data_IF_126280551183
#
_entry.id   IF_126280551183
#
_cell.length_a   1.000
_cell.length_b   1.000
_cell.length_c   1.000
_cell.angle_alpha   90.00
_cell.angle_beta   90.00
_cell.angle_gamma   90.00
#
_symmetry.space_group_name_H-M   'P 1'
#
loop_
_entity.id
_entity.type
_entity.pdbx_description
1 polymer ?
#
# COMPACT_ATOMS: atom_id res chain seq x y z
N UNK A 1 -37.82 -8.83 35.64
CA UNK A 1 -38.36 -10.12 36.14
C UNK A 1 -36.85 -11.01 36.24
N UNK A 2 -36.36 -10.48 37.51
CA UNK A 2 -34.81 -11.02 37.88
C UNK A 2 -35.48 -12.68 38.77
N UNK A 3 -34.84 -13.50 38.51
CA UNK A 3 -34.49 -14.62 39.83
C UNK A 3 -33.08 -15.39 39.62
N UNK A 4 -32.31 -15.07 40.57
CA UNK A 4 -31.24 -15.87 41.34
C UNK A 4 -31.62 -17.00 42.09
N UNK A 5 -30.97 -18.20 41.71
CA UNK A 5 -30.68 -19.29 42.88
C UNK A 5 -29.77 -18.84 43.18
N UNK A 6 -28.95 -19.01 45.01
CA UNK A 6 -28.07 -18.98 45.22
C UNK A 6 -27.98 -20.43 46.33
N UNK A 7 -26.48 -20.96 46.97
CA UNK A 7 -26.33 -22.02 47.96
C UNK A 7 -26.42 -23.60 47.46
N UNK A 8 -25.40 -24.32 48.28
CA UNK A 8 -24.66 -24.48 49.58
C UNK A 8 -23.56 -25.42 49.65
N UNK A 9 -22.32 -24.87 50.25
CA UNK A 9 -21.20 -25.95 50.59
C UNK A 9 -21.83 -26.98 51.73
N UNK A 10 -21.45 -28.04 51.67
CA UNK A 10 -21.17 -28.93 52.68
C UNK A 10 -19.55 -30.21 52.27
N UNK A 11 -18.52 -29.81 53.12
CA UNK A 11 -17.53 -31.12 52.85
C UNK A 11 -17.54 -31.86 54.03
N UNK A 12 -16.88 -32.43 53.72
CA UNK A 12 -16.41 -33.48 55.07
C UNK A 12 -15.37 -34.58 55.10
N UNK A 13 -14.15 -34.53 55.53
CA UNK A 13 -12.76 -34.93 55.62
C UNK A 13 -12.32 -36.54 54.86
N UNK A 14 -11.63 -36.29 54.84
CA UNK A 14 -10.25 -37.86 54.13
C UNK A 14 -10.39 -38.94 55.54
N UNK A 15 -9.81 -40.40 55.33
CA UNK A 15 -8.51 -40.47 55.59
C UNK A 15 -7.29 -41.39 54.81
N UNK A 16 -6.23 -41.44 54.70
CA UNK A 16 -5.12 -41.68 54.15
C UNK A 16 -4.73 -42.89 53.96
N UNK A 17 -4.20 -43.47 52.90
CA UNK A 17 -2.99 -44.54 52.66
C UNK A 17 -3.08 -45.44 51.95
N UNK A 18 -2.52 -45.83 50.79
CA UNK A 18 -1.51 -47.01 49.66
C UNK A 18 -0.93 -46.43 48.90
N UNK A 19 0.38 -45.98 49.04
CA UNK A 19 1.55 -46.31 48.28
C UNK A 19 0.73 -47.79 47.05
N UNK A 20 0.78 -47.32 45.52
CA UNK A 20 1.59 -48.22 44.76
C UNK A 20 1.46 -47.93 43.73
N UNK A 21 2.51 -48.16 42.62
CA UNK A 21 2.85 -47.50 41.43
C UNK A 21 2.33 -48.24 40.35
N UNK A 22 1.90 -47.78 39.28
CA UNK A 22 1.77 -48.11 37.54
C UNK A 22 1.66 -47.18 36.74
N UNK A 23 3.02 -46.99 35.99
CA UNK A 23 2.98 -46.57 34.52
C UNK A 23 1.86 -46.41 34.00
N UNK A 24 1.41 -45.88 33.14
CA UNK A 24 0.27 -46.36 31.52
C UNK A 24 0.23 -44.93 30.99
N UNK A 25 0.56 -45.34 29.52
CA UNK A 25 0.38 -45.05 28.35
C UNK A 25 -0.30 -43.45 27.92
N UNK A 26 0.48 -43.26 26.94
CA UNK A 26 -0.59 -41.73 26.14
C UNK A 26 -2.04 -42.48 25.51
N UNK A 27 -2.91 -41.56 25.48
CA UNK A 27 -4.10 -41.79 25.06
C UNK A 27 -4.28 -41.92 23.40
N UNK A 28 -4.86 -42.89 22.54
CA UNK A 28 -4.59 -43.06 20.94
C UNK A 28 -5.12 -41.94 20.54
N UNK A 29 -5.79 -40.87 20.89
CA UNK A 29 -6.82 -39.73 20.07
C UNK A 29 -5.98 -38.71 19.22
N UNK A 30 -4.84 -38.35 19.77
CA UNK A 30 -4.67 -37.17 19.50
C UNK A 30 -3.39 -37.23 18.23
N UNK A 31 -2.49 -38.16 17.98
CA UNK A 31 -1.57 -38.79 17.25
C UNK A 31 -2.64 -39.39 16.04
N UNK A 32 -4.08 -39.89 15.74
CA UNK A 32 -4.77 -39.99 15.08
C UNK A 32 -5.44 -38.42 13.74
N UNK A 33 -5.87 -37.67 15.19
CA UNK A 33 -6.13 -36.35 14.63
C UNK A 33 -4.60 -35.65 14.28
N UNK A 34 -3.77 -35.77 14.60
CA UNK A 34 -2.75 -35.09 13.93
C UNK A 34 -2.11 -35.82 12.29
N UNK A 35 -2.27 -37.52 12.60
CA UNK A 35 -2.08 -37.70 11.30
C UNK A 35 -3.32 -37.72 10.05
N UNK A 36 -4.96 -37.72 10.56
CA UNK A 36 -5.47 -37.18 9.70
C UNK A 36 -5.37 -35.75 9.16
N UNK A 37 -5.17 -34.80 10.05
CA UNK A 37 -4.39 -33.55 9.98
C UNK A 37 -3.20 -33.41 8.27
N UNK A 38 -2.70 -34.41 9.24
CA UNK A 38 -1.04 -34.81 8.02
C UNK A 38 -1.82 -34.87 6.53
N UNK A 39 -2.62 -36.17 6.05
CA UNK A 39 -3.14 -36.72 5.46
C UNK A 39 -4.29 -35.54 4.41
N UNK A 40 -4.73 -34.62 5.46
CA UNK A 40 -5.39 -33.70 4.23
C UNK A 40 -4.96 -32.30 3.81
N UNK A 41 -3.45 -32.45 4.76
CA UNK A 41 -2.79 -31.19 4.27
C UNK A 41 -2.10 -32.00 2.81
N UNK A 42 -1.82 -32.82 3.22
CA UNK A 42 -0.97 -33.97 1.60
C UNK A 42 -1.88 -33.63 0.54
N UNK A 43 -3.03 -34.32 0.61
CA UNK A 43 -4.26 -34.14 -0.27
C UNK A 43 -4.58 -33.08 -0.94
N UNK A 44 -4.97 -32.11 0.14
CA UNK A 44 -4.25 -30.50 -0.98
C UNK A 44 -3.24 -30.47 -1.17
N UNK A 45 -2.51 -30.80 -1.12
CA UNK A 45 -0.73 -30.55 -1.19
C UNK A 45 -0.67 -31.40 -2.61
N UNK A 46 -1.45 -32.27 -2.70
CA UNK A 46 -1.35 -33.73 -3.91
C UNK A 46 -2.39 -32.98 -5.17
N UNK A 47 -3.63 -32.53 -4.87
CA UNK A 47 -4.92 -31.55 -5.74
C UNK A 47 -4.04 -30.37 -5.88
N UNK A 48 -3.35 -29.60 -5.55
CA UNK A 48 -3.07 -28.28 -5.88
C UNK A 48 -2.16 -28.34 -7.19
N UNK A 49 -0.92 -29.49 -6.34
CA UNK A 49 -0.01 -30.26 -7.39
C UNK A 49 -0.24 -30.46 -8.73
N UNK A 50 -1.50 -31.35 -8.96
CA UNK A 50 -2.03 -31.72 -10.08
C UNK A 50 -2.77 -30.54 -10.91
N UNK A 51 -3.76 -29.63 -10.20
CA UNK A 51 -3.97 -28.61 -10.60
C UNK A 51 -3.19 -27.70 -11.66
N UNK A 52 -1.76 -27.61 -10.81
CA UNK A 52 -0.85 -26.18 -11.04
C UNK A 52 -0.22 -27.28 -12.31
N UNK A 53 0.00 -28.55 -12.50
CA UNK A 53 0.63 -29.20 -13.44
C UNK A 53 -0.12 -29.21 -14.95
N UNK A 54 -1.45 -28.82 -14.43
CA UNK A 54 -2.60 -28.88 -16.10
C UNK A 54 -2.66 -27.47 -16.57
N UNK A 55 -2.51 -26.26 -15.78
CA UNK A 55 -2.40 -24.98 -16.30
C UNK A 55 -1.37 -24.18 -16.44
N UNK A 56 0.45 -25.00 -16.16
CA UNK A 56 1.18 -24.61 -16.24
C UNK A 56 1.89 -23.60 -15.04
N UNK A 57 0.77 -23.60 -14.10
CA UNK A 57 1.70 -22.55 -12.38
C UNK A 57 1.91 -23.61 -11.83
N UNK A 58 3.25 -23.30 -12.06
CA UNK A 58 4.26 -24.43 -10.60
C UNK A 58 4.18 -23.50 -9.48
N UNK A 59 4.54 -24.45 -8.34
CA UNK A 59 4.64 -23.59 -7.12
C UNK A 59 5.93 -22.96 -7.02
N UNK A 60 6.82 -23.06 -7.76
CA UNK A 60 7.89 -22.15 -8.00
C UNK A 60 7.86 -21.18 -8.45
N UNK A 61 6.82 -20.95 -9.36
CA UNK A 61 6.51 -19.47 -9.64
C UNK A 61 5.55 -18.79 -8.80
N UNK A 62 5.53 -18.82 -7.91
CA UNK A 62 4.96 -17.96 -6.47
C UNK A 62 6.26 -16.86 -6.13
N UNK A 63 6.24 -16.35 -6.60
CA UNK A 63 6.63 -14.57 -6.56
C UNK A 63 7.49 -14.71 -4.91
N UNK A 64 6.39 -14.79 -4.06
CA UNK A 64 5.96 -14.55 -2.64
C UNK A 64 7.62 -15.15 -1.53
N UNK A 65 7.30 -16.54 -2.40
CA UNK A 65 8.26 -17.83 -1.71
C UNK A 65 10.07 -17.28 -2.54
N UNK A 66 10.15 -16.54 -3.15
CA UNK A 66 11.50 -16.21 -4.10
C UNK A 66 11.71 -14.99 -3.41
N UNK A 67 11.07 -14.08 -3.29
CA UNK A 67 11.71 -12.45 -3.40
C UNK A 67 11.66 -12.14 -2.05
N UNK A 68 10.65 -12.79 -1.26
CA UNK A 68 10.25 -12.51 0.35
C UNK A 68 9.31 -10.99 0.47
N UNK A 69 8.99 -10.62 -0.81
CA UNK A 69 7.61 -10.02 -0.86
C UNK A 69 6.46 -10.03 0.46
N UNK A 70 6.06 -9.06 0.34
CA UNK A 70 4.60 -9.22 1.45
C UNK A 70 3.77 -8.72 0.60
N UNK A 71 2.61 -9.66 0.45
CA UNK A 71 1.28 -9.24 0.08
C UNK A 71 0.25 -9.00 0.86
N UNK A 72 -0.53 -8.02 1.30
CA UNK A 72 -2.07 -7.51 1.81
C UNK A 72 -3.46 -7.39 0.88
N UNK A 73 -4.27 -7.28 1.61
CA UNK A 73 -5.28 -7.11 1.09
C UNK A 73 -5.53 -5.45 1.19
N UNK A 74 -6.01 -4.93 -0.21
CA UNK A 74 -5.89 -3.33 -0.32
C UNK A 74 -7.20 -2.69 0.66
N UNK A 75 -7.15 -2.56 2.03
CA UNK A 75 -8.17 -2.14 2.81
C UNK A 75 -9.05 -3.77 3.30
N UNK A 76 -10.38 -3.72 3.11
CA UNK A 76 -10.79 -4.78 3.54
C UNK A 76 -11.46 -5.51 2.12
N UNK A 77 -10.90 -4.96 0.98
CA UNK A 77 -11.57 -5.62 -0.21
C UNK A 77 -10.62 -6.73 -0.46
N UNK A 78 -10.80 -7.72 -1.71
CA UNK A 78 -10.76 -9.00 -2.31
C UNK A 78 -9.18 -8.95 -2.80
N UNK A 79 -8.69 -7.59 -3.27
CA UNK A 79 -7.69 -7.36 -4.12
C UNK A 79 -6.57 -7.39 -3.10
N UNK A 80 -5.47 -8.20 -3.46
CA UNK A 80 -4.12 -8.38 -2.68
C UNK A 80 -3.42 -7.81 -3.76
N UNK A 81 -2.28 -6.75 -2.97
CA UNK A 81 -1.17 -5.85 -3.39
C UNK A 81 0.12 -6.41 -2.62
N UNK A 82 1.16 -6.37 -3.38
CA UNK A 82 2.10 -5.93 -2.97
C UNK A 82 2.77 -5.02 -1.86
N UNK A 83 3.23 -5.18 -0.78
CA UNK A 83 3.51 -3.89 0.29
C UNK A 83 3.98 -2.92 -0.54
N UNK A 84 5.13 -3.12 -1.33
CA UNK A 84 5.47 -2.05 -2.34
C UNK A 84 5.05 -2.01 -3.30
N UNK A 85 4.86 -0.91 -4.29
CA UNK A 85 4.30 -0.76 -5.69
C UNK A 85 5.43 0.04 -6.17
N UNK A 86 5.32 0.35 -7.40
CA UNK A 86 6.17 1.67 -8.20
C UNK A 86 5.03 2.46 -9.01
N UNK A 87 5.50 3.60 -8.43
CA UNK A 87 4.90 5.03 -9.19
C UNK A 87 5.54 4.95 -9.96
N UNK A 88 4.64 6.09 -11.37
CA UNK A 88 5.45 6.77 -12.47
C UNK A 88 5.61 7.97 -12.35
N UNK A 89 5.20 8.94 -11.44
CA UNK A 89 5.19 10.23 -11.55
C UNK A 89 6.68 10.65 -11.43
N UNK A 90 6.88 11.94 -12.02
CA UNK A 90 7.85 12.70 -12.52
C UNK A 90 9.16 11.80 -13.48
N UNK A 91 9.01 10.49 -13.71
CA UNK A 91 9.82 9.65 -14.03
C UNK A 91 9.47 9.30 -15.15
N UNK A 92 8.34 8.73 -15.81
CA UNK A 92 7.97 7.76 -17.21
C UNK A 92 7.17 8.64 -17.87
N UNK A 93 8.20 9.10 -18.70
CA UNK A 93 8.11 9.88 -20.19
C UNK A 93 8.32 10.89 -19.86
N UNK A 94 9.52 11.28 -18.61
CA UNK A 94 9.65 12.69 -18.48
C UNK A 94 11.11 12.76 -17.76
N UNK A 95 11.43 12.43 -16.37
CA UNK A 95 12.95 12.32 -16.06
C UNK A 95 14.14 10.97 -17.01
N UNK A 96 13.04 10.40 -17.29
CA UNK A 96 14.01 8.74 -17.37
C UNK A 96 13.68 8.47 -18.89
N UNK A 97 14.57 7.61 -19.45
CA UNK A 97 14.38 7.15 -20.80
C UNK A 97 13.56 6.47 -20.49
N UNK A 98 12.77 5.69 -21.56
CA UNK A 98 11.91 4.01 -21.83
C UNK A 98 12.88 2.71 -21.51
N UNK A 99 13.81 2.85 -22.01
CA UNK A 99 14.80 2.06 -21.40
C UNK A 99 14.59 1.61 -19.80
N UNK A 100 15.00 2.50 -19.10
CA UNK A 100 15.23 2.91 -17.45
C UNK A 100 14.25 2.58 -17.29
N UNK A 101 12.85 2.75 -17.43
CA UNK A 101 11.49 2.77 -17.17
C UNK A 101 11.36 1.45 -17.34
N UNK A 102 11.36 0.83 -18.60
CA UNK A 102 11.36 -0.86 -18.53
C UNK A 102 12.34 -1.41 -17.67
N UNK A 103 13.35 -0.96 -17.21
CA UNK A 103 14.75 -1.86 -16.16
C UNK A 103 13.99 -1.54 -14.88
N UNK A 104 13.06 -0.76 -14.73
CA UNK A 104 12.77 -0.46 -13.33
C UNK A 104 11.54 -1.09 -13.10
N UNK A 105 10.73 -0.87 -14.25
CA UNK A 105 9.45 -1.77 -13.86
C UNK A 105 9.57 -3.50 -13.97
N UNK A 106 10.61 -4.04 -14.86
CA UNK A 106 10.86 -5.20 -14.56
C UNK A 106 11.93 -5.65 -13.01
N UNK A 107 12.53 -4.95 -12.72
CA UNK A 107 13.34 -5.11 -11.46
C UNK A 107 12.19 -5.39 -10.31
N UNK A 108 10.74 -4.24 -10.63
CA UNK A 108 10.20 -4.57 -9.61
C UNK A 108 8.88 -6.06 -9.55
N UNK A 109 8.68 -5.98 -10.69
CA UNK A 109 7.93 -7.33 -10.93
C UNK A 109 9.08 -8.28 -10.74
N UNK A 110 9.93 -8.66 -11.42
CA UNK A 110 10.83 -9.66 -10.55
C UNK A 110 11.16 -9.92 -9.52
N UNK A 111 11.34 -8.60 -8.54
CA UNK A 111 10.81 -8.44 -6.98
C UNK A 111 9.54 -9.02 -6.46
N UNK A 112 8.80 -9.50 -7.11
CA UNK A 112 7.36 -9.67 -6.58
C UNK A 112 6.01 -8.66 -6.65
N UNK A 113 6.66 -7.10 -7.16
CA UNK A 113 5.71 -6.23 -6.72
C UNK A 113 4.70 -6.48 -8.08
N UNK A 114 3.63 -6.57 -7.50
CA UNK A 114 2.61 -6.80 -8.40
C UNK A 114 2.09 -4.84 -8.96
N UNK A 115 1.64 -4.09 -7.67
CA UNK A 115 1.08 -2.66 -8.16
C UNK A 115 2.13 -1.84 -8.66
N UNK A 116 1.93 -1.39 -10.04
CA UNK A 116 1.90 -0.17 -10.52
C UNK A 116 1.06 0.95 -10.63
N UNK A 117 2.05 2.22 -10.49
CA UNK A 117 0.36 3.32 -10.18
C UNK A 117 0.87 4.23 -10.97
N UNK A 118 0.01 5.16 -12.00
CA UNK A 118 -0.20 6.01 -12.76
C UNK A 118 -1.12 6.87 -13.16
N UNK A 119 -0.96 8.09 -13.75
CA UNK A 119 -1.83 9.13 -13.97
C UNK A 119 -2.11 9.71 -15.54
N UNK A 120 -3.55 10.06 -15.31
CA UNK A 120 -3.50 10.77 -16.98
C UNK A 120 -2.81 11.87 -17.31
N UNK A 121 -2.08 12.54 -15.91
CA UNK A 121 -1.67 14.05 -15.99
C UNK A 121 -0.07 13.72 -16.48
N UNK A 122 -0.32 12.41 -15.80
CA UNK A 122 1.89 12.21 -15.81
C UNK A 122 1.99 12.19 -17.08
N UNK A 123 3.24 13.39 -17.31
CA UNK A 123 3.97 13.37 -18.69
C UNK A 123 2.98 14.07 -19.68
N UNK A 124 1.90 14.35 -19.29
CA UNK A 124 0.72 15.05 -20.37
C UNK A 124 -0.14 13.18 -20.74
N UNK A 125 0.55 12.19 -20.18
CA UNK A 125 -0.48 11.12 -20.62
C UNK A 125 0.83 10.03 -20.78
N UNK A 126 1.98 10.54 -21.47
CA UNK A 126 3.29 9.74 -21.51
C UNK A 126 3.36 8.82 -20.47
N UNK A 127 3.89 8.70 -19.40
CA UNK A 127 3.54 8.22 -18.56
C UNK A 127 2.92 6.38 -18.79
N UNK A 128 1.67 6.63 -19.03
CA UNK A 128 0.41 5.73 -19.68
C UNK A 128 1.04 4.96 -20.56
N UNK A 129 1.39 5.95 -21.19
CA UNK A 129 1.67 4.99 -22.87
C UNK A 129 3.00 3.57 -22.61
N UNK A 130 4.16 4.57 -21.79
CA UNK A 130 5.33 3.84 -22.06
C UNK A 130 5.04 2.80 -20.72
N UNK A 131 4.15 2.48 -19.89
CA UNK A 131 3.60 1.11 -18.88
C UNK A 131 3.57 0.83 -19.54
N UNK A 132 1.69 0.71 -20.66
CA UNK A 132 1.38 0.63 -21.69
C UNK A 132 2.45 -1.29 -22.50
N UNK A 133 3.40 0.02 -23.74
CA UNK A 133 4.16 -0.88 -23.88
C UNK A 133 5.13 -1.56 -23.54
N UNK A 134 5.81 -1.37 -21.65
CA UNK A 134 6.67 -2.42 -20.66
C UNK A 134 5.12 -3.55 -21.32
N UNK A 135 4.50 -3.43 -20.58
CA UNK A 135 3.41 -4.39 -20.52
C UNK A 135 3.18 -5.54 -21.99
N UNK A 136 2.62 -4.57 -22.37
CA UNK A 136 2.78 -5.55 -24.18
C UNK A 136 4.18 -6.09 -24.56
N UNK A 137 5.19 -5.67 -24.13
CA UNK A 137 6.36 -5.97 -24.55
C UNK A 137 6.79 -7.01 -23.76
N UNK A 138 6.55 -6.96 -22.55
CA UNK A 138 7.30 -8.13 -21.81
C UNK A 138 6.20 -9.67 -21.94
N UNK A 139 5.16 -9.51 -22.38
CA UNK A 139 4.29 -10.21 -22.34
C UNK A 139 3.60 -10.93 -21.05
N UNK A 140 3.44 -10.12 -19.84
CA UNK A 140 3.00 -10.16 -18.72
C UNK A 140 1.84 -10.55 -18.44
N UNK A 141 1.59 -11.56 -17.66
CA UNK A 141 -0.54 -12.15 -17.38
C UNK A 141 -0.58 -10.81 -16.87
N UNK A 142 -1.82 -10.09 -17.45
CA UNK A 142 -2.46 -9.34 -16.97
C UNK A 142 -3.45 -9.68 -15.77
N UNK A 143 -3.73 -10.77 -15.29
CA UNK A 143 -3.97 -10.90 -14.25
C UNK A 143 -3.42 -11.05 -13.02
N UNK A 144 -2.11 -11.24 -13.45
CA UNK A 144 -0.88 -11.12 -12.14
C UNK A 144 -0.25 -9.70 -12.04
N UNK A 145 -0.80 -8.72 -12.66
CA UNK A 145 -0.54 -7.01 -12.64
C UNK A 145 -1.64 -6.48 -11.58
N UNK A 146 -1.29 -5.70 -10.97
CA UNK A 146 -2.73 -4.57 -10.59
C UNK A 146 -2.34 -3.37 -11.04
N UNK A 147 -2.61 -3.02 -11.98
CA UNK A 147 -2.75 -1.57 -12.26
C UNK A 147 -3.50 -0.33 -11.71
N UNK A 148 -2.93 0.93 -11.55
CA UNK A 148 -3.85 2.08 -11.34
C UNK A 148 -3.57 3.11 -11.69
N UNK A 149 -4.42 4.08 -12.26
CA UNK A 149 -4.59 5.41 -12.44
C UNK A 149 -5.28 6.69 -12.15
N UNK A 150 -4.73 7.22 -12.01
CA UNK A 150 -6.00 8.56 -11.62
C UNK A 150 -6.27 9.23 -12.49
N UNK A 151 -7.47 9.94 -12.01
CA UNK A 151 -8.53 11.47 -12.91
C UNK A 151 -8.46 12.62 -12.44
N UNK A 152 -8.16 13.53 -12.81
CA UNK A 152 -8.51 14.64 -12.56
C UNK A 152 -8.21 15.75 -13.69
N UNK A 153 -6.93 15.70 -14.55
CA UNK A 153 -6.59 16.62 -15.03
C UNK A 153 -6.34 15.97 -16.57
N UNK A 154 -7.30 15.59 -17.22
CA UNK A 154 -6.90 15.14 -18.98
C UNK A 154 -6.65 16.19 -20.20
N UNK A 155 -6.39 17.28 -19.80
CA UNK A 155 -6.41 18.13 -21.13
C UNK A 155 -6.08 19.74 -20.45
N UNK A 156 -6.78 20.59 -21.49
CA UNK A 156 -6.50 22.30 -21.63
C UNK A 156 -8.06 22.56 -21.53
N UNK A 157 -9.19 21.80 -21.87
CA UNK A 157 -10.38 22.43 -22.30
C UNK A 157 -10.83 22.62 -20.77
N UNK A 158 -12.02 23.56 -20.59
CA UNK A 158 -12.96 23.22 -19.30
C UNK A 158 -13.35 21.60 -19.08
N UNK A 159 -14.14 21.16 -19.94
CA UNK A 159 -14.25 19.83 -19.81
C UNK A 159 -13.17 18.47 -19.57
N UNK A 160 -12.33 19.09 -19.60
CA UNK A 160 -11.17 17.82 -19.69
C UNK A 160 -10.52 17.41 -18.44
N UNK A 161 -10.95 18.17 -17.28
CA UNK A 161 -10.48 18.04 -15.95
C UNK A 161 -12.33 17.73 -15.33
N UNK A 162 -11.47 17.44 -13.59
CA UNK A 162 -12.70 17.54 -12.82
C UNK A 162 -13.24 16.01 -12.47
N UNK A 163 -14.13 15.68 -11.58
CA UNK A 163 -14.44 14.26 -11.64
C UNK A 163 -15.94 14.17 -12.04
N UNK A 164 -16.50 15.33 -12.49
CA UNK A 164 -17.43 14.86 -13.54
C UNK A 164 -17.88 14.01 -13.73
N UNK A 165 -19.15 13.43 -14.47
CA UNK A 165 -19.40 12.24 -15.48
C UNK A 165 -18.83 12.34 -16.57
N UNK A 166 -18.79 12.92 -17.41
CA UNK A 166 -18.11 13.37 -18.74
C UNK A 166 -16.45 13.37 -18.32
N UNK A 167 -16.17 14.08 -17.83
CA UNK A 167 -14.71 13.53 -17.27
C UNK A 167 -13.87 12.30 -17.24
N UNK A 168 -14.71 11.75 -16.07
CA UNK A 168 -14.57 10.33 -15.22
C UNK A 168 -14.61 9.37 -16.51
N UNK A 169 -14.81 9.40 -17.30
CA UNK A 169 -15.88 8.24 -18.51
C UNK A 169 -14.68 8.65 -19.36
N UNK A 170 -14.69 9.61 -20.19
CA UNK A 170 -13.74 10.05 -21.10
C UNK A 170 -11.97 9.89 -21.30
N UNK A 171 -11.98 10.37 -19.87
CA UNK A 171 -10.34 10.33 -19.06
C UNK A 171 -10.21 9.01 -19.13
N UNK A 172 -10.98 8.61 -18.24
CA UNK A 172 -10.56 6.92 -18.22
C UNK A 172 -10.61 6.10 -19.71
N UNK A 173 -11.37 6.19 -20.36
CA UNK A 173 -11.41 5.71 -21.80
C UNK A 173 -9.72 6.01 -22.79
N UNK A 174 -9.52 7.34 -22.60
CA UNK A 174 -8.16 8.09 -22.79
C UNK A 174 -7.05 7.31 -22.47
N UNK A 175 -7.47 7.11 -20.68
CA UNK A 175 -6.29 6.26 -19.97
C UNK A 175 -5.94 4.97 -20.38
N UNK A 176 -7.06 4.24 -20.47
CA UNK A 176 -7.10 2.76 -21.57
C UNK A 176 -6.48 2.69 -22.70
N UNK A 177 -6.65 3.64 -23.41
CA UNK A 177 -6.70 3.30 -24.77
C UNK A 177 -4.70 3.65 -24.92
N UNK A 178 -4.31 4.69 -24.32
CA UNK A 178 -2.44 4.82 -23.80
C UNK A 178 -2.30 3.73 -23.74
N UNK A 179 -2.32 3.37 -22.60
CA UNK A 179 -2.06 2.04 -21.87
C UNK A 179 -1.99 0.82 -22.19
N UNK A 180 -2.85 0.77 -23.61
CA UNK A 180 -3.20 -0.48 -23.83
C UNK A 180 -4.01 -1.71 -23.67
N UNK A 181 -4.74 -1.47 -22.59
CA UNK A 181 -5.56 -2.10 -21.44
C UNK A 181 -6.83 -1.99 -22.07
N UNK A 182 -7.50 -2.98 -21.52
CA UNK A 182 -9.36 -2.89 -21.48
C UNK A 182 -9.92 -2.14 -20.11
N UNK A 183 -8.76 -2.79 -19.21
CA UNK A 183 -9.06 -2.30 -17.74
C UNK A 183 -8.05 -2.30 -16.97
N UNK A 184 -7.96 -0.86 -15.73
CA UNK A 184 -7.67 -0.72 -14.63
C UNK A 184 -7.93 -1.58 -13.35
N UNK A 185 -7.13 -1.84 -12.58
CA UNK A 185 -7.64 -2.52 -11.57
C UNK A 185 -8.27 -1.49 -10.42
N UNK A 186 -7.49 -0.56 -10.57
CA UNK A 186 -8.18 0.55 -9.48
C UNK A 186 -7.89 2.10 -10.20
N UNK A 187 -9.48 2.47 -10.64
CA UNK A 187 -8.74 4.38 -10.92
C UNK A 187 -9.47 4.91 -9.79
N UNK A 188 -8.80 5.88 -9.88
CA UNK A 188 -8.63 6.78 -8.37
C UNK A 188 -9.24 8.25 -8.85
N UNK A 189 -10.10 8.98 -8.05
CA UNK A 189 -9.83 10.27 -8.16
C UNK A 189 -8.82 11.48 -7.35
N UNK A 190 -8.06 11.45 -7.93
CA UNK A 190 -6.59 12.13 -8.19
C UNK A 190 -6.87 13.13 -7.21
N UNK A 191 -7.52 13.79 -7.02
CA UNK A 191 -7.74 14.84 -5.95
C UNK A 191 -9.38 15.39 -5.11
N UNK A 192 -9.88 15.89 -4.42
CA UNK A 192 -11.38 16.21 -4.76
C UNK A 192 -11.78 17.19 -5.62
N UNK A 193 -12.72 17.71 -6.06
CA UNK A 193 -13.40 17.93 -7.03
C UNK A 193 -14.68 18.85 -6.50
N UNK A 194 -14.57 20.57 -6.02
CA UNK A 194 -15.77 21.34 -5.47
C UNK A 194 -16.61 21.35 -5.88
N UNK A 195 -16.58 21.19 -7.36
CA UNK A 195 -17.44 22.07 -8.47
C UNK A 195 -18.52 20.52 -8.92
N UNK A 196 -17.98 19.71 -8.87
CA UNK A 196 -19.25 18.17 -8.51
C UNK A 196 -19.73 17.70 -7.64
N UNK A 197 -21.37 17.46 -7.65
CA UNK A 197 -21.38 16.74 -6.47
C UNK A 197 -21.37 15.36 -6.30
N UNK A 198 -20.93 15.11 -4.97
CA UNK A 198 -20.40 13.75 -4.56
C UNK A 198 -21.29 12.28 -5.22
N UNK A 199 -22.35 12.38 -5.52
CA UNK A 199 -23.39 11.75 -6.08
C UNK A 199 -23.56 11.24 -7.76
N UNK A 200 -22.47 12.14 -8.22
CA UNK A 200 -22.19 12.54 -9.59
C UNK A 200 -20.93 11.24 -9.85
N UNK A 201 -19.95 11.78 -8.74
CA UNK A 201 -18.83 11.71 -8.22
C UNK A 201 -18.57 9.61 -8.63
N UNK A 202 -19.94 9.06 -7.41
CA UNK A 202 -19.45 7.91 -7.17
C UNK A 202 -20.66 7.49 -8.00
N UNK A 203 -21.54 7.90 -8.85
CA UNK A 203 -22.27 7.10 -10.15
C UNK A 203 -21.59 6.79 -11.26
N UNK A 204 -20.38 7.90 -11.50
CA UNK A 204 -19.50 7.77 -12.66
C UNK A 204 -19.03 6.30 -12.05
N UNK A 205 -17.94 6.67 -11.22
CA UNK A 205 -17.22 5.43 -10.42
C UNK A 205 -17.35 3.97 -10.86
N UNK A 206 -18.74 4.30 -10.13
CA UNK A 206 -20.03 3.16 -10.37
C UNK A 206 -20.40 2.79 -11.89
N UNK A 207 -20.74 3.54 -12.27
CA UNK A 207 -20.60 3.17 -13.94
C UNK A 207 -19.33 2.66 -14.42
N UNK A 208 -18.33 3.29 -14.58
CA UNK A 208 -17.09 2.37 -14.96
C UNK A 208 -16.13 1.41 -15.12
N UNK A 209 -17.02 1.42 -13.25
CA UNK A 209 -16.47 -0.65 -13.09
C UNK A 209 -17.51 -1.27 -13.54
N UNK A 210 -19.13 -1.24 -13.35
CA UNK A 210 -20.16 -1.77 -14.03
C UNK A 210 -19.85 -1.75 -15.84
N UNK A 211 -19.40 -1.17 -16.71
CA UNK A 211 -18.74 -1.27 -18.05
C UNK A 211 -17.66 -2.37 -18.10
N UNK A 212 -17.20 -2.77 -16.68
CA UNK A 212 -15.91 -3.21 -16.41
C UNK A 212 -14.52 -2.43 -17.33
N UNK A 213 -14.47 -1.03 -16.95
CA UNK A 213 -13.53 -0.21 -16.94
C UNK A 213 -12.20 -0.59 -16.20
N UNK A 214 -12.90 -0.64 -15.00
CA UNK A 214 -12.30 -0.68 -13.99
C UNK A 214 -13.05 -1.98 -12.92
N UNK A 215 -11.56 -2.56 -11.93
CA UNK A 215 -12.06 -3.57 -11.44
C UNK A 215 -12.71 -2.90 -10.19
N UNK A 216 -11.96 -1.81 -9.22
CA UNK A 216 -12.37 -1.12 -8.06
C UNK A 216 -12.00 0.55 -8.74
N UNK A 217 -12.82 1.19 -7.47
CA UNK A 217 -12.23 2.72 -7.07
C UNK A 217 -11.63 3.42 -5.83
N UNK A 218 -11.09 4.31 -5.96
CA UNK A 218 -10.44 5.35 -4.56
C UNK A 218 -10.16 6.38 -4.60
N UNK A 219 -9.92 6.83 -3.73
CA UNK A 219 -9.62 8.11 -3.51
C UNK A 219 -7.98 8.93 -2.97
N UNK A 220 -7.88 10.01 -3.79
CA UNK A 220 -7.11 10.50 -3.04
C UNK A 220 -6.70 11.75 -3.33
N UNK A 221 -5.84 12.11 -1.92
CA UNK A 221 -6.00 13.85 -1.14
C UNK A 221 -7.74 13.98 -0.38
N UNK A 222 -8.30 12.82 -0.75
CA UNK A 222 -9.80 13.39 0.19
C UNK A 222 -9.60 13.14 1.77
N UNK A 223 -10.21 14.20 2.01
CA UNK A 223 -10.24 14.46 3.79
C UNK A 223 -11.01 13.31 3.74
N UNK A 224 -11.16 13.18 5.64
CA UNK A 224 -11.64 11.74 6.30
C UNK A 224 -13.24 11.91 6.25
N UNK A 225 -14.21 13.36 5.91
CA UNK A 225 -15.59 13.65 5.69
C UNK A 225 -15.54 12.95 4.17
N UNK A 226 -15.21 13.69 2.99
CA UNK A 226 -15.29 13.73 1.74
C UNK A 226 -14.97 11.94 1.63
N UNK A 227 -14.40 11.24 2.55
CA UNK A 227 -14.44 9.77 1.74
C UNK A 227 -15.86 8.64 2.56
N UNK A 228 -15.89 9.25 3.84
CA UNK A 228 -17.24 8.74 4.17
C UNK A 228 -18.61 9.35 3.40
N UNK A 229 -18.88 10.52 3.46
CA UNK A 229 -19.54 11.21 2.08
C UNK A 229 -19.76 10.06 1.35
N UNK A 230 -18.71 9.96 0.01
CA UNK A 230 -18.45 9.19 -0.83
C UNK A 230 -19.44 7.64 -0.30
N UNK A 231 -19.12 7.55 0.77
CA UNK A 231 -19.33 6.00 1.33
C UNK A 231 -20.68 5.88 1.33
N UNK A 232 -21.25 7.25 2.36
CA UNK A 232 -22.74 7.88 2.15
C UNK A 232 -23.77 7.27 1.22
N UNK A 233 -23.13 8.10 0.21
CA UNK A 233 -24.19 8.46 -1.23
C UNK A 233 -24.07 6.44 -2.02
N UNK A 234 -22.47 5.79 -1.50
CA UNK A 234 -22.78 4.59 -2.36
C UNK A 234 -23.81 3.88 -1.33
N UNK A 235 -23.94 4.06 -0.05
CA UNK A 235 -24.91 3.41 0.50
C UNK A 235 -26.38 3.37 0.25
N UNK A 236 -26.80 5.23 0.28
CA UNK A 236 -27.90 5.45 0.04
C UNK A 236 -28.37 4.83 -1.57
N UNK A 237 -27.45 5.12 -2.65
CA UNK A 237 -28.25 4.58 -3.58
C UNK A 237 -27.69 3.55 -4.04
N UNK A 238 -26.95 2.57 -3.20
CA UNK A 238 -27.24 1.07 -3.76
C UNK A 238 -25.89 1.16 -5.01
N UNK A 239 -24.78 1.92 -4.72
CA UNK A 239 -23.57 1.94 -5.35
C UNK A 239 -22.54 1.29 -5.02
N UNK A 240 -21.35 1.30 -5.55
CA UNK A 240 -19.71 0.75 -5.24
C UNK A 240 -19.12 1.98 -4.36
N UNK A 241 -18.84 1.59 -3.21
CA UNK A 241 -17.82 2.66 -2.39
C UNK A 241 -16.48 2.22 -2.60
N UNK A 242 -15.69 3.69 -2.53
CA UNK A 242 -14.28 3.47 -2.84
C UNK A 242 -13.53 2.02 -1.69
N UNK A 243 -12.19 1.43 -2.06
CA UNK A 243 -12.06 0.62 -1.48
C UNK A 243 -10.51 0.84 -0.97
N UNK A 244 -9.89 2.35 -1.17
CA UNK A 244 -8.87 2.49 -0.72
C UNK A 244 -8.27 4.45 -1.09
N UNK A 245 -7.80 4.67 0.03
CA UNK A 245 -7.29 6.25 -0.04
C UNK A 245 -5.64 5.99 -0.22
N UNK A 246 -5.20 7.10 -1.97
CA UNK A 246 -3.99 7.15 -1.97
C UNK A 246 -3.57 8.97 -1.16
N UNK A 247 -2.73 8.19 0.21
CA UNK A 247 -2.53 9.15 0.99
C UNK A 247 -0.37 9.95 0.99
N UNK A 248 -0.28 10.71 0.91
CA UNK A 248 1.02 11.21 1.65
C UNK A 248 1.55 10.56 2.98
N UNK A 249 2.46 9.58 2.67
CA UNK A 249 2.92 9.16 3.81
C UNK A 249 4.66 9.48 4.58
N UNK A 250 4.85 9.53 4.92
CA UNK A 250 6.56 9.70 5.56
C UNK A 250 6.68 10.63 6.91
N UNK A 251 8.04 10.24 6.93
CA UNK A 251 8.29 10.63 8.35
C UNK A 251 8.15 12.35 8.64
N UNK A 252 8.01 13.20 7.82
CA UNK A 252 7.89 14.57 7.67
C UNK A 252 5.62 15.08 7.46
N UNK A 253 4.99 13.31 7.25
CA UNK A 253 3.55 13.83 7.27
C UNK A 253 2.96 12.56 7.42
N UNK A 254 2.68 12.55 8.88
CA UNK A 254 1.83 11.51 9.31
C UNK A 254 0.55 11.79 9.78
N UNK A 255 -0.20 12.64 10.32
CA UNK A 255 -1.30 13.04 11.27
C UNK A 255 -2.70 12.33 10.37
N UNK A 256 -2.86 12.53 8.94
CA UNK A 256 -3.59 11.68 8.26
C UNK A 256 -3.64 10.13 8.20
N UNK A 257 -2.58 9.87 7.54
CA UNK A 257 -2.56 8.01 7.79
C UNK A 257 -2.69 7.47 9.42
N UNK A 258 -2.23 7.94 10.42
CA UNK A 258 -2.05 7.51 11.61
C UNK A 258 -2.88 8.03 12.66
N UNK A 259 -3.59 8.67 12.10
CA UNK A 259 -5.04 9.36 13.46
C UNK A 259 -6.32 9.43 12.43
N UNK A 260 -6.57 9.37 10.73
CA UNK A 260 -7.86 9.34 10.19
C UNK A 260 -8.02 7.98 9.58
N UNK A 261 -7.02 7.73 9.07
CA UNK A 261 -7.10 6.52 8.01
C UNK A 261 -7.38 5.30 8.57
N UNK A 262 -7.26 5.12 9.88
CA UNK A 262 -7.55 3.75 10.95
C UNK A 262 -9.01 3.66 10.77
N UNK A 263 -9.78 5.16 11.70
CA UNK A 263 -10.67 4.56 11.95
C UNK A 263 -11.73 4.46 10.64
N UNK A 264 -11.19 4.95 8.89
CA UNK A 264 -12.24 4.92 8.10
C UNK A 264 -11.76 3.39 7.64
N UNK A 265 -10.71 2.39 8.20
CA UNK A 265 -10.49 1.26 7.23
C UNK A 265 -11.17 0.37 8.45
N UNK A 266 -11.91 0.96 10.15
CA UNK A 266 -12.24 0.00 10.61
C UNK A 266 -14.00 0.26 10.60
N UNK A 267 -13.93 1.46 10.09
CA UNK A 267 -15.80 1.75 10.62
C UNK A 267 -15.92 1.28 8.57
N UNK A 268 -15.54 1.35 7.44
CA UNK A 268 -15.89 1.30 5.96
C UNK A 268 -15.33 0.47 5.39
N UNK A 269 -13.94 -0.27 6.03
CA UNK A 269 -13.10 -0.88 5.52
C UNK A 269 -12.01 -0.44 4.10
N UNK A 270 -12.06 0.98 4.38
CA UNK A 270 -10.96 1.78 3.60
C UNK A 270 -9.74 1.54 3.56
N UNK A 271 -8.78 1.03 2.78
CA UNK A 271 -7.49 0.82 3.06
C UNK A 271 -6.37 1.87 2.33
N UNK A 272 -5.31 1.45 2.56
CA UNK A 272 -4.28 2.77 2.39
C UNK A 272 -2.94 2.90 1.37
N UNK A 273 -3.26 3.18 0.49
CA UNK A 273 -1.85 2.99 -0.20
C UNK A 273 -0.96 4.63 -0.33
N UNK A 274 -0.25 4.56 0.58
CA UNK A 274 0.67 5.56 0.80
C UNK A 274 1.75 6.06 -0.81
N UNK A 275 2.04 6.97 -0.44
CA UNK A 275 3.16 7.79 -1.79
C UNK A 275 3.67 9.24 -1.15
N UNK A 276 5.00 9.43 -2.13
CA UNK A 276 6.17 9.80 -1.56
C UNK A 276 7.04 9.11 -0.03
N UNK A 277 7.13 8.11 -0.20
CA UNK A 277 7.85 7.53 1.67
C UNK A 277 8.97 8.06 1.64
N UNK A 278 9.90 9.09 0.80
CA UNK A 278 10.79 9.64 0.69
C UNK A 278 10.38 11.10 0.84
N UNK A 279 9.54 11.73 0.45
CA UNK A 279 9.50 13.01 0.35
C UNK A 279 9.93 13.61 -0.40
N UNK A 280 9.72 12.69 -2.32
CA UNK A 280 10.63 13.43 -3.00
C UNK A 280 12.37 13.48 -2.98
N UNK A 281 12.65 12.36 -2.53
CA UNK A 281 14.00 12.08 -1.60
C UNK A 281 14.73 12.95 -0.98
N UNK A 282 13.84 14.21 -0.04
CA UNK A 282 14.77 14.17 1.15
C UNK A 282 15.25 13.81 1.84
N UNK A 283 14.49 12.38 1.94
CA UNK A 283 14.58 11.62 3.37
C UNK A 283 15.77 10.56 3.03
N UNK A 284 16.78 10.91 1.89
CA UNK A 284 17.96 10.48 1.42
C UNK A 284 18.86 10.84 1.86
N UNK A 285 18.87 11.88 2.44
CA UNK A 285 19.98 12.83 2.82
C UNK A 285 20.47 13.56 2.15
N UNK A 286 20.39 13.47 0.59
CA UNK A 286 21.32 14.11 -0.87
C UNK A 286 21.27 15.43 -0.82
N UNK A 287 20.30 15.78 0.02
CA UNK A 287 20.35 17.86 0.05
C UNK A 287 20.97 18.30 1.36
N UNK A 288 21.65 17.30 2.03
CA UNK A 288 22.39 17.92 3.55
C UNK A 288 23.30 19.02 3.16
N UNK A 289 24.09 18.89 1.48
CA UNK A 289 25.55 19.81 0.98
C UNK A 289 24.63 20.69 -0.05
N UNK A 290 23.03 21.21 -0.24
CA UNK A 290 22.45 22.01 -1.40
C UNK A 290 21.94 20.84 -1.88
N UNK A 291 21.79 21.44 -3.00
CA UNK A 291 21.11 20.96 -4.09
C UNK A 291 21.72 20.15 -5.05
N UNK A 292 21.80 19.02 -5.41
CA UNK A 292 22.69 17.71 -6.54
C UNK A 292 22.05 18.23 -7.86
N UNK A 293 22.23 18.54 -8.55
CA UNK A 293 22.40 19.10 -9.97
C UNK A 293 21.47 17.82 -10.71
N UNK A 294 21.64 16.04 -10.21
CA UNK A 294 20.67 15.61 -10.89
C UNK A 294 19.20 15.37 -10.25
N UNK A 295 19.31 16.15 -9.17
CA UNK A 295 17.93 15.61 -8.50
C UNK A 295 17.23 16.23 -8.82
N UNK A 296 15.62 15.94 -8.13
CA UNK A 296 14.77 15.70 -8.41
C UNK A 296 14.44 17.48 -8.12
N UNK A 297 15.00 17.87 -7.16
CA UNK A 297 15.23 19.59 -7.00
C UNK A 297 15.46 20.63 -7.59
N UNK A 298 16.68 19.93 -8.68
CA UNK A 298 17.23 20.76 -9.41
C UNK A 298 16.34 20.93 -10.91
N UNK A 299 15.29 19.96 -11.06
CA UNK A 299 14.72 20.33 -12.45
C UNK A 299 13.45 21.48 -11.73
N UNK A 300 13.20 21.93 -13.44
CA UNK A 300 12.46 23.12 -13.38
C UNK A 300 11.43 23.89 -13.33
N UNK A 301 10.24 22.12 -13.16
CA UNK A 301 8.84 22.46 -12.84
C UNK A 301 8.78 22.18 -11.31
N UNK A 302 10.13 21.50 -10.87
CA UNK A 302 10.23 21.59 -9.72
C UNK A 302 10.65 22.56 -8.28
N UNK A 303 10.65 24.15 -8.83
CA UNK A 303 11.19 24.76 -8.53
C UNK A 303 10.52 25.00 -6.93
N UNK A 304 9.30 24.98 -6.28
CA UNK A 304 8.74 24.32 -5.37
C UNK A 304 9.35 23.30 -4.57
N UNK A 305 10.29 22.53 -4.77
CA UNK A 305 10.43 21.49 -4.19
C UNK A 305 11.95 21.98 -3.68
N UNK A 306 12.65 22.87 -4.53
CA UNK A 306 13.79 23.62 -4.15
C UNK A 306 13.33 24.43 -2.64
N UNK A 307 12.88 25.24 -3.24
CA UNK A 307 12.40 25.90 -1.74
C UNK A 307 12.01 25.56 -0.61
N UNK A 308 11.24 24.44 -1.02
CA UNK A 308 10.96 23.37 0.39
C UNK A 308 12.20 22.91 1.31
N UNK A 309 12.89 22.23 0.07
CA UNK A 309 14.35 21.93 0.61
C UNK A 309 15.41 23.04 1.63
N UNK A 310 15.34 23.90 0.81
CA UNK A 310 16.57 25.16 1.31
C UNK A 310 15.52 26.11 2.30
N UNK A 311 14.36 26.28 2.61
CA UNK A 311 13.60 26.52 3.63
C UNK A 311 14.42 26.37 5.08
N UNK A 312 13.58 27.07 6.12
CA UNK A 312 14.51 26.72 7.43
C UNK A 312 14.27 25.47 7.62
N UNK A 313 12.67 24.97 7.54
CA UNK A 313 12.04 23.41 7.74
C UNK A 313 12.49 22.31 6.90
N UNK A 314 13.24 22.63 5.86
CA UNK A 314 13.68 22.08 5.38
C UNK A 314 15.04 21.45 5.95
N UNK A 315 15.55 22.63 6.19
CA UNK A 315 17.06 22.46 6.88
C UNK A 315 17.03 21.54 8.65
N UNK A 316 15.98 21.81 9.03
CA UNK A 316 15.43 21.10 10.25
C UNK A 316 15.34 19.83 10.08
N UNK A 317 14.22 19.50 8.69
CA UNK A 317 14.30 17.92 8.39
C UNK A 317 15.21 17.43 8.21
N UNK A 318 16.69 18.02 7.72
CA UNK A 318 17.81 17.39 7.54
C UNK A 318 18.71 17.25 8.47
N UNK A 319 18.49 18.25 9.68
CA UNK A 319 19.43 17.69 11.29
C UNK A 319 18.72 16.56 11.44
N UNK A 320 17.39 16.22 11.62
CA UNK A 320 16.64 15.14 11.94
C UNK A 320 17.41 13.73 11.05
N UNK A 321 17.13 14.02 10.20
CA UNK A 321 17.51 12.55 9.35
C UNK A 321 18.88 12.40 9.60
N UNK A 322 19.88 13.24 9.95
CA UNK A 322 21.37 13.02 10.63
C UNK A 322 21.41 12.07 11.57
N UNK A 323 20.54 12.89 12.93
CA UNK A 323 19.88 12.02 13.74
C UNK A 323 19.11 10.53 13.64
N UNK A 324 19.01 10.20 12.60
CA UNK A 324 18.22 9.21 12.21
C UNK A 324 19.27 8.20 11.56
N UNK A 325 20.44 8.73 11.40
CA UNK A 325 21.40 7.73 10.60
C UNK A 325 21.75 6.45 11.44
N UNK A 326 22.20 6.82 12.66
CA UNK A 326 22.74 5.75 14.32
C UNK A 326 21.93 4.56 14.29
N UNK A 327 20.53 4.88 13.88
CA UNK A 327 19.25 3.72 13.66
C UNK A 327 19.51 3.05 12.37
N UNK A 328 19.90 3.99 11.69
CA UNK A 328 19.87 2.93 10.07
C UNK A 328 21.14 1.97 9.86
N UNK A 329 22.08 2.45 10.82
CA UNK A 329 23.48 1.70 10.86
C UNK A 329 23.20 0.71 11.43
N UNK A 330 23.01 0.60 13.14
CA UNK A 330 22.51 -0.15 13.98
C UNK A 330 21.45 -1.13 12.95
N UNK A 331 20.41 -0.97 12.47
CA UNK A 331 19.73 -1.87 11.95
C UNK A 331 20.08 -2.73 10.70
N UNK A 332 21.60 -2.08 9.79
CA UNK A 332 22.50 -2.48 8.85
C UNK A 332 21.71 -2.07 7.71
N UNK A 333 20.82 -1.02 7.40
CA UNK A 333 19.99 -0.78 6.39
C UNK A 333 20.70 0.65 5.83
N UNK A 334 20.06 1.24 5.09
CA UNK A 334 20.03 2.56 4.20
C UNK A 334 18.99 3.64 4.77
N UNK A 335 19.09 5.10 4.72
CA UNK A 335 18.02 5.91 5.58
C UNK A 335 17.05 5.56 4.89
N UNK A 336 16.86 5.70 3.47
CA UNK A 336 15.68 5.36 2.37
C UNK A 336 15.01 3.75 2.90
N UNK A 337 15.87 2.84 3.20
CA UNK A 337 15.30 1.22 3.76
C UNK A 337 13.99 2.32 4.87
N UNK A 338 15.14 2.28 5.99
CA UNK A 338 14.46 2.88 7.06
C UNK A 338 13.15 3.18 7.10
N UNK A 339 13.10 4.62 6.01
CA UNK A 339 11.84 5.08 6.14
C UNK A 339 10.68 4.40 5.45
N UNK A 340 11.13 3.34 4.43
CA UNK A 340 10.01 2.63 3.69
C UNK A 340 9.68 1.82 4.80
N UNK A 341 10.70 1.08 5.13
CA UNK A 341 10.29 -0.04 6.40
C UNK A 341 9.04 0.84 7.73
N UNK A 342 9.85 1.66 8.09
CA UNK A 342 8.56 2.94 9.07
C UNK A 342 7.34 2.96 8.39
N UNK A 343 7.27 3.19 7.33
CA UNK A 343 5.65 3.90 6.51
C UNK A 343 4.54 2.25 7.10
N UNK A 344 5.52 0.82 6.52
CA UNK A 344 5.36 -0.28 6.54
C UNK A 344 4.89 -0.60 7.66
N UNK A 345 5.27 -0.02 9.18
CA UNK A 345 4.93 -0.23 10.32
C UNK A 345 3.60 -0.75 11.08
N UNK A 346 3.15 0.41 10.15
CA UNK A 346 1.83 0.68 10.06
C UNK A 346 0.59 -0.53 9.27
N UNK A 347 0.05 -1.57 10.25
CA UNK A 347 -0.63 -2.37 9.23
C UNK A 347 -1.88 -2.22 8.60
N UNK A 348 -2.35 -0.71 8.81
CA UNK A 348 -3.29 0.01 8.22
C UNK A 348 -2.71 0.31 6.91
N UNK A 349 -1.24 0.59 6.59
CA UNK A 349 -0.82 0.61 5.33
C UNK A 349 -0.83 -0.51 4.31
N UNK A 350 -1.69 -0.51 3.36
CA UNK A 350 -1.48 -1.86 2.51
C UNK A 350 -0.63 -2.04 1.42
N UNK A 351 0.06 -0.85 0.70
CA UNK A 351 0.67 -0.81 0.17
C UNK A 351 1.59 0.62 0.23
N UNK A 352 3.07 0.71 0.00
CA UNK A 352 3.94 2.16 -0.17
C UNK A 352 4.35 2.43 -1.65
N UNK A 353 3.94 2.93 -2.50
CA UNK A 353 4.45 3.19 -4.02
C UNK A 353 5.97 4.06 -4.02
N UNK A 354 6.57 3.28 -4.44
CA UNK A 354 8.37 3.87 -4.49
C UNK A 354 8.04 4.95 -5.71
N UNK A 355 8.97 5.67 -5.47
CA UNK A 355 9.29 6.25 -6.96
C UNK A 355 10.96 6.33 -7.17
N UNK A 356 11.48 6.06 -8.30
CA UNK A 356 13.22 6.00 -8.67
C UNK A 356 13.63 6.08 -10.01
N UNK A 357 14.77 7.08 -10.09
CA UNK A 357 14.95 7.33 -10.94
C UNK A 357 15.71 6.58 -12.15
N UNK A 358 17.05 5.53 -11.25
CA UNK A 358 17.34 4.61 -11.89
C UNK A 358 17.31 3.37 -10.80
N UNK A 359 18.22 2.16 -11.71
CA UNK A 359 17.81 0.55 -11.00
C UNK A 359 18.35 0.73 -9.72
N UNK A 360 19.64 1.37 -9.54
CA UNK A 360 20.22 1.43 -8.19
C UNK A 360 19.40 1.57 -6.83
N UNK A 361 18.84 2.43 -6.87
CA UNK A 361 17.63 2.92 -6.05
C UNK A 361 16.83 2.78 -6.17
N UNK A 362 16.07 1.47 -7.36
CA UNK A 362 14.89 0.99 -7.31
C UNK A 362 15.36 -0.19 -6.28
N UNK A 363 16.66 -1.35 -6.73
CA UNK A 363 16.97 -2.27 -5.80
C UNK A 363 17.29 -2.32 -4.21
N UNK A 364 18.21 -0.68 -4.01
CA UNK A 364 18.01 -0.27 -2.49
C UNK A 364 16.76 -0.19 -1.83
N UNK A 365 15.48 0.38 -2.44
CA UNK A 365 14.26 0.75 -1.81
C UNK A 365 13.49 -0.64 -1.26
N UNK A 366 14.04 -1.25 -2.38
CA UNK A 366 13.04 -2.74 -2.24
C UNK A 366 13.77 -3.43 -1.05
N UNK A 367 15.30 -3.33 -0.65
CA UNK A 367 15.69 -3.87 0.27
C UNK A 367 15.42 -3.72 1.63
N UNK A 368 14.02 -2.16 1.73
CA UNK A 368 13.45 -2.41 2.92
C UNK A 368 12.52 -3.24 3.19
N UNK A 369 12.20 -4.38 2.68
CA UNK A 369 11.46 -5.88 2.88
C UNK A 369 12.59 -6.40 4.11
N UNK A 370 13.73 -6.50 4.04
CA UNK A 370 14.28 -6.81 5.15
C UNK A 370 14.13 -6.35 6.55
N UNK A 371 14.12 -4.67 6.27
CA UNK A 371 13.85 -4.29 7.47
C UNK A 371 12.63 -4.22 8.10
N UNK A 372 11.65 -4.43 7.81
CA UNK A 372 10.48 -4.36 8.03
C UNK A 372 10.15 -5.72 9.16
N UNK A 373 10.58 -6.36 9.42
CA UNK A 373 11.17 -6.85 10.47
C UNK A 373 11.94 -6.93 11.61
N UNK A 374 12.35 -5.53 11.63
CA UNK A 374 13.94 -5.19 12.30
C UNK A 374 13.24 -4.12 13.15
N UNK A 375 11.81 -3.23 12.13
CA UNK A 375 10.71 -2.63 12.72
C UNK A 375 10.01 -2.57 13.99
N UNK A 376 10.72 -3.18 15.30
CA UNK A 376 10.32 -3.09 16.20
C UNK A 376 9.36 -2.20 17.41
N UNK A 377 8.57 -2.17 18.17
CA UNK A 377 7.97 -1.12 18.90
C UNK A 377 9.11 -0.16 19.65
N UNK A 378 10.24 -0.47 20.06
CA UNK A 378 11.53 0.06 20.58
C UNK A 378 12.20 1.15 19.38
N UNK A 379 12.62 0.48 18.10
CA UNK A 379 12.96 0.88 17.30
C UNK A 379 12.42 2.30 16.89
N UNK A 380 10.59 1.71 16.58
CA UNK A 380 9.74 2.76 16.19
C UNK A 380 9.64 3.87 17.31
N UNK A 381 9.83 3.41 18.40
CA UNK A 381 9.75 4.78 19.34
C UNK A 381 11.18 5.80 19.52
N UNK A 382 11.75 4.90 19.15
CA UNK A 382 13.25 5.59 19.09
C UNK A 382 13.52 7.22 17.93
N UNK A 383 12.61 5.89 16.51
CA UNK A 383 12.22 7.13 15.66
C UNK A 383 11.75 8.30 15.93
N UNK A 384 10.38 7.59 16.76
CA UNK A 384 9.46 8.53 17.42
C UNK A 384 9.86 10.10 17.52
N UNK A 385 10.64 9.47 18.72
CA UNK A 385 11.44 10.31 19.57
C UNK A 385 12.50 11.57 18.51
N UNK A 386 12.86 11.16 17.91
CA UNK A 386 13.67 12.50 16.93
C UNK A 386 12.86 12.97 16.10
N UNK A 387 12.10 12.53 15.61
CA UNK A 387 11.29 12.99 14.45
C UNK A 387 10.07 14.40 15.15
N UNK A 388 9.85 13.92 16.70
CA UNK A 388 9.26 15.25 17.36
C UNK A 388 8.31 15.32 16.68
N UNK A 389 7.00 14.34 16.17
CA UNK A 389 5.72 14.61 15.44
C UNK A 389 4.96 13.50 15.54
N UNK A 390 5.29 12.57 15.96
CA UNK A 390 4.15 11.95 16.57
C UNK A 390 2.66 12.53 16.88
N UNK A 391 1.95 12.11 15.82
CA UNK A 391 0.59 12.77 16.06
C UNK A 391 -0.13 12.46 17.05
N UNK A 392 -1.33 13.00 17.96
CA UNK A 392 -2.06 12.71 19.25
C UNK A 392 -2.86 11.87 18.57
N UNK A 393 -3.03 10.91 19.63
CA UNK A 393 -4.50 10.09 19.40
C UNK A 393 -5.70 10.39 19.95
N UNK A 394 -6.71 10.35 19.68
CA UNK A 394 -7.65 9.99 20.79
C UNK A 394 -7.67 9.51 22.01
N UNK A 395 -6.86 8.51 21.58
CA UNK A 395 -6.65 7.18 22.96
C UNK A 395 -5.93 7.60 23.70
N UNK A 396 -5.14 9.02 23.53
CA UNK A 396 -4.10 9.85 24.62
C UNK A 396 -4.83 10.16 25.28
N UNK A 397 -5.80 10.87 25.19
CA UNK A 397 -6.76 12.09 26.28
C UNK A 397 -7.37 11.16 27.70
N UNK A 398 -7.00 9.88 27.73
CA UNK A 398 -7.37 8.78 29.17
C UNK A 398 -6.72 8.97 29.49
N UNK A 399 -5.49 9.10 30.24
CA UNK A 399 -4.49 9.27 31.00
C UNK A 399 -4.53 10.44 31.67
#
# INVERSE_FOLDING_TARGET
MQVSFACTDHGLKAPRNGEHSKQNAPSPNTASKARARFRTVALIARSLSTFTHRYHHNLKESTAKLTGMKYRNLGKSGLRVSCLGLGTWVTFGGQISDEVAEQLMTIAYESGVNLFDTAEVYSGGKAEIILGNIIKKKCWRRSSLVITTKLYWGGKAETERGLNRKHIIEGLKGSLQRMQLDYVDVVFANRPDSNTPMEEIVRAMTHVINQGMSMYWGTSRWSAMEIMEAYSVARQFNLIPPVCEQAEYHFFQRDKVETQLPELYHKIGVGVVSWSPLACGIITGKYENGVPETSRASMKPYQWLKEKVTSEDGRKQQAKLKELTPIAEKLSCTLPQLAIAWCLRNEGVSSVLLGSSNPTQLTENLGAILVIPKMTPGIATEVDHILGNRPHSKKDYHH
#
